data_IF_278796265584
#
_entry.id   IF_278796265584
#
_cell.length_a   1.000
_cell.length_b   1.000
_cell.length_c   1.000
_cell.angle_alpha   90.00
_cell.angle_beta   90.00
_cell.angle_gamma   90.00
#
_symmetry.space_group_name_H-M   'P 1'
#
loop_
_entity.id
_entity.type
_entity.pdbx_description
1 polymer ?
#
# COMPACT_ATOMS: atom_id res chain seq x y z
N UNK A 1 -3.67 4.21 -22.29
CA UNK A 1 -3.48 3.36 -20.51
C UNK A 1 -4.68 3.15 -19.81
N UNK A 2 -5.41 4.14 -19.43
CA UNK A 2 -6.60 4.49 -18.79
C UNK A 2 -7.32 3.35 -19.69
N UNK A 3 -7.90 3.78 -20.94
CA UNK A 3 -8.76 3.29 -21.68
C UNK A 3 -8.33 1.76 -21.65
N UNK A 4 -7.30 0.87 -22.08
CA UNK A 4 -6.59 -0.05 -22.13
C UNK A 4 -6.94 -1.39 -20.69
N UNK A 5 -6.70 -0.20 -19.89
CA UNK A 5 -7.10 -0.85 -18.68
C UNK A 5 -8.86 -1.38 -18.50
N UNK A 6 -9.10 -0.28 -18.33
CA UNK A 6 -10.76 -0.05 -18.34
C UNK A 6 -11.77 -1.47 -19.31
N UNK A 7 -10.81 -1.30 -20.46
CA UNK A 7 -11.19 -2.35 -21.24
C UNK A 7 -10.47 -3.66 -21.07
N UNK A 8 -9.97 -4.17 -20.73
CA UNK A 8 -8.99 -5.16 -20.28
C UNK A 8 -9.87 -5.98 -18.45
N UNK A 9 -10.39 -4.91 -18.21
CA UNK A 9 -11.33 -5.22 -16.81
C UNK A 9 -12.99 -5.81 -17.23
N UNK A 10 -12.74 -5.59 -18.52
CA UNK A 10 -14.66 -6.23 -18.53
C UNK A 10 -15.22 -7.86 -18.69
N UNK A 11 -13.92 -8.87 -18.87
CA UNK A 11 -14.56 -10.50 -19.06
C UNK A 11 -13.34 -11.05 -17.91
N UNK A 12 -14.25 -10.74 -16.36
CA UNK A 12 -13.04 -11.54 -15.52
C UNK A 12 -13.99 -12.55 -14.65
N UNK A 13 -13.30 -13.65 -14.88
CA UNK A 13 -13.76 -14.74 -14.03
C UNK A 13 -13.41 -14.96 -12.45
N UNK A 14 -13.58 -15.55 -11.75
CA UNK A 14 -13.06 -15.86 -10.28
C UNK A 14 -11.64 -16.62 -10.67
N UNK A 15 -10.34 -16.00 -10.31
CA UNK A 15 -9.36 -16.81 -10.25
C UNK A 15 -8.50 -18.55 -9.81
N UNK A 16 -9.96 -18.95 -9.52
CA UNK A 16 -9.55 -20.15 -9.32
C UNK A 16 -10.68 -20.68 -9.24
N UNK A 17 -10.70 -22.13 -9.62
CA UNK A 17 -11.50 -23.29 -10.04
C UNK A 17 -13.39 -23.30 -9.70
N UNK A 18 -12.74 -22.66 -8.17
CA UNK A 18 -14.08 -22.45 -7.25
C UNK A 18 -13.92 -21.75 -6.28
N UNK A 19 -15.34 -20.91 -5.26
CA UNK A 19 -15.48 -20.73 -4.31
C UNK A 19 -15.15 -21.88 -3.21
N UNK A 20 -14.33 -21.02 -2.14
CA UNK A 20 -14.18 -21.29 -0.83
C UNK A 20 -15.58 -21.53 0.14
N UNK A 21 -16.08 -22.22 0.86
CA UNK A 21 -16.53 -22.71 1.72
C UNK A 21 -16.88 -20.98 2.32
N UNK A 22 -18.53 -20.31 1.80
CA UNK A 22 -18.77 -19.00 2.44
C UNK A 22 -18.16 -17.88 1.71
N UNK A 23 -17.05 -18.02 0.72
CA UNK A 23 -16.46 -17.14 -0.01
C UNK A 23 -16.97 -16.13 -0.94
N UNK A 24 -18.10 -17.31 -1.61
CA UNK A 24 -19.05 -15.85 -2.38
C UNK A 24 -19.92 -15.18 -1.74
N UNK A 25 -20.31 -15.70 -0.23
CA UNK A 25 -21.22 -15.13 0.49
C UNK A 25 -20.77 -13.65 0.55
N UNK A 26 -19.04 -13.76 1.22
CA UNK A 26 -18.48 -12.74 1.44
C UNK A 26 -17.88 -11.69 0.18
N UNK A 27 -17.74 -12.14 -0.78
CA UNK A 27 -17.64 -11.04 -1.83
C UNK A 27 -18.52 -10.55 -2.44
N UNK A 28 -20.01 -11.37 -2.06
CA UNK A 28 -21.58 -10.33 -2.21
C UNK A 28 -21.27 -9.57 -1.14
N UNK A 29 -21.43 -9.55 0.03
CA UNK A 29 -21.31 -8.79 1.23
C UNK A 29 -20.06 -7.55 0.94
N UNK A 30 -18.88 -7.49 0.57
CA UNK A 30 -18.24 -6.75 0.24
C UNK A 30 -18.85 -6.03 -1.05
N UNK A 31 -18.83 -6.08 -2.02
CA UNK A 31 -19.36 -5.92 -2.60
C UNK A 31 -20.68 -4.88 -3.10
N UNK A 32 -21.88 -5.45 -1.74
CA UNK A 32 -22.37 -4.42 -1.47
C UNK A 32 -22.05 -3.37 -0.47
N UNK A 33 -21.70 -3.88 0.15
CA UNK A 33 -20.90 -2.40 0.76
C UNK A 33 -20.21 -1.40 0.34
N UNK A 34 -19.55 -1.79 -0.90
CA UNK A 34 -19.11 -0.41 -2.00
C UNK A 34 -20.07 -0.11 -2.60
N UNK A 35 -20.94 -0.57 -3.27
CA UNK A 35 -22.40 0.09 -3.83
C UNK A 35 -23.36 0.73 -2.91
N UNK A 36 -23.33 0.23 -1.83
CA UNK A 36 -23.78 1.16 -0.61
C UNK A 36 -23.26 2.66 0.37
N UNK A 37 -22.18 2.52 -0.20
CA UNK A 37 -20.88 3.54 0.41
C UNK A 37 -21.18 2.94 2.02
N UNK A 38 -21.22 2.13 2.27
CA UNK A 38 -21.28 1.48 3.91
C UNK A 38 -19.49 0.87 4.21
N UNK A 39 -19.83 0.88 5.71
CA UNK A 39 -18.49 0.03 5.99
C UNK A 39 -18.82 -1.30 6.70
N UNK A 40 -18.24 -2.56 6.01
CA UNK A 40 -18.67 -3.80 6.71
C UNK A 40 -17.12 -4.58 7.18
N UNK A 41 -18.14 -5.27 8.56
CA UNK A 41 -16.93 -5.86 9.05
C UNK A 41 -17.28 -7.22 9.02
N UNK A 42 -16.14 -8.12 8.55
CA UNK A 42 -16.03 -10.02 8.26
C UNK A 42 -15.19 -10.48 9.34
N UNK A 43 -15.92 -11.31 10.24
CA UNK A 43 -14.95 -12.18 10.78
C UNK A 43 -14.95 -13.70 10.09
N UNK A 44 -13.66 -13.90 9.82
CA UNK A 44 -13.38 -15.11 9.36
C UNK A 44 -12.35 -16.07 9.78
N UNK A 45 -12.54 -17.30 9.95
CA UNK A 45 -11.06 -18.07 10.05
C UNK A 45 -9.98 -17.72 9.11
N UNK A 46 -8.60 -18.16 9.45
CA UNK A 46 -7.54 -17.92 9.09
C UNK A 46 -7.89 -19.26 7.41
N UNK A 47 -6.90 -18.92 6.19
CA UNK A 47 -7.20 -19.84 5.56
C UNK A 47 -8.24 -20.00 4.35
N UNK A 48 -9.36 -19.16 4.56
CA UNK A 48 -10.81 -19.15 3.92
C UNK A 48 -10.42 -18.58 2.89
N UNK A 49 -9.65 -17.53 2.28
CA UNK A 49 -9.40 -16.65 1.21
C UNK A 49 -9.44 -15.27 1.44
N UNK A 50 -9.54 -15.20 2.27
CA UNK A 50 -10.24 -13.37 3.18
C UNK A 50 -9.59 -12.72 2.03
N UNK A 51 -8.05 -12.16 1.59
CA UNK A 51 -7.46 -11.12 1.09
C UNK A 51 -8.18 -11.20 -0.46
N UNK A 52 -8.58 -12.39 -0.87
CA UNK A 52 -8.89 -12.50 -2.37
C UNK A 52 -10.54 -12.34 -2.40
N UNK A 53 -11.16 -12.32 -1.37
CA UNK A 53 -12.92 -12.10 -1.71
C UNK A 53 -12.69 -10.83 -1.11
N UNK A 54 -11.88 -9.74 -0.77
CA UNK A 54 -12.33 -8.31 -1.01
C UNK A 54 -11.12 -7.96 -2.27
N UNK A 55 -10.36 -8.01 -2.27
CA UNK A 55 -9.33 -7.79 -3.64
C UNK A 55 -9.96 -7.84 -5.34
N UNK A 56 -10.81 -9.06 -4.94
CA UNK A 56 -12.00 -9.29 -6.25
C UNK A 56 -13.26 -8.24 -6.75
N UNK A 57 -13.81 -8.23 -5.70
CA UNK A 57 -14.94 -7.10 -5.89
C UNK A 57 -14.45 -5.76 -6.32
N UNK A 58 -13.58 -5.42 -6.11
CA UNK A 58 -12.73 -4.01 -6.05
C UNK A 58 -12.53 -4.17 -7.59
N UNK A 59 -12.52 -5.09 -8.17
CA UNK A 59 -12.10 -4.85 -9.76
C UNK A 59 -13.42 -4.47 -10.60
N UNK A 60 -13.78 -4.95 -10.31
CA UNK A 60 -15.56 -4.36 -10.69
C UNK A 60 -16.11 -2.64 -10.91
N UNK A 61 -15.53 -2.72 -9.16
CA UNK A 61 -15.90 -1.02 -9.17
C UNK A 61 -14.76 -0.21 -10.14
N UNK A 62 -13.54 -0.32 -10.32
CA UNK A 62 -12.32 -0.03 -11.00
C UNK A 62 -12.98 -0.26 -12.53
N UNK A 63 -13.66 -1.21 -12.56
CA UNK A 63 -14.14 -1.21 -13.94
C UNK A 63 -15.49 -0.01 -14.12
N UNK A 64 -16.63 0.08 -13.25
CA UNK A 64 -17.63 1.36 -13.26
C UNK A 64 -17.14 2.33 -13.60
N UNK A 65 -15.43 2.63 -12.90
CA UNK A 65 -14.82 4.20 -13.00
C UNK A 65 -15.24 4.66 -11.09
N UNK A 66 -15.66 4.24 -11.12
CA UNK A 66 -16.27 4.37 -8.98
C UNK A 66 -14.88 4.49 -8.13
N UNK A 67 -14.04 3.38 -8.57
CA UNK A 67 -12.38 3.48 -7.78
C UNK A 67 -11.78 4.06 -8.33
N UNK A 68 -10.50 4.79 -7.84
CA UNK A 68 -9.25 4.87 -8.67
C UNK A 68 -8.27 4.69 -7.76
N UNK A 69 -8.76 4.13 -6.62
CA UNK A 69 -7.30 3.70 -5.52
C UNK A 69 -7.76 2.32 -4.63
N UNK A 70 -7.34 1.51 -4.03
CA UNK A 70 -7.33 0.95 -3.16
C UNK A 70 -6.18 0.41 -2.37
N UNK A 71 -6.40 1.03 -0.92
CA UNK A 71 -5.62 0.92 0.28
C UNK A 71 -5.91 -0.37 0.97
N UNK A 72 -5.06 -1.57 0.85
CA UNK A 72 -5.11 -2.66 1.47
C UNK A 72 -4.46 -3.16 2.76
N UNK A 73 -4.51 -2.90 3.54
CA UNK A 73 -4.02 -2.38 4.86
C UNK A 73 -3.70 -3.54 5.75
N UNK A 74 -2.28 -3.88 6.35
CA UNK A 74 -1.96 -4.73 7.08
C UNK A 74 -0.56 -4.72 7.31
N UNK A 75 -0.45 -5.07 9.07
CA UNK A 75 1.09 -5.09 9.60
C UNK A 75 1.65 -6.26 9.08
N UNK A 76 1.28 -7.45 8.38
CA UNK A 76 1.93 -8.48 8.53
C UNK A 76 2.72 -8.56 7.01
N UNK A 77 3.70 -8.69 7.06
CA UNK A 77 4.66 -8.83 5.59
C UNK A 77 4.42 -10.15 4.81
N UNK A 78 3.94 -11.30 5.82
CA UNK A 78 3.10 -12.74 4.83
C UNK A 78 2.07 -12.41 4.84
N UNK A 79 1.19 -11.55 4.77
CA UNK A 79 -0.03 -10.90 4.17
C UNK A 79 -0.09 -10.11 2.72
N UNK A 80 0.85 -9.18 3.14
CA UNK A 80 1.28 -8.52 1.85
C UNK A 80 1.68 -8.91 0.97
N UNK A 81 2.56 -10.11 1.32
CA UNK A 81 2.64 -11.05 -0.08
C UNK A 81 1.54 -11.92 -0.75
N UNK A 82 0.56 -12.43 0.12
CA UNK A 82 -0.56 -12.92 -0.18
C UNK A 82 -1.43 -12.33 -1.09
N UNK A 83 -1.71 -10.30 -0.49
CA UNK A 83 -1.82 -9.79 -1.68
C UNK A 83 -1.42 -9.51 -2.53
N UNK A 84 -0.27 -8.59 -2.27
CA UNK A 84 0.47 -9.01 -4.15
C UNK A 84 0.56 -10.43 -5.20
N UNK A 85 0.28 -11.53 -4.46
CA UNK A 85 0.55 -12.85 -5.01
C UNK A 85 -1.02 -12.55 -5.84
N UNK A 86 -2.33 -12.89 -5.04
CA UNK A 86 -3.79 -12.43 -5.22
C UNK A 86 -3.89 -11.42 -6.38
N UNK A 87 -3.05 -10.12 -6.50
CA UNK A 87 -3.12 -9.44 -7.65
C UNK A 87 -2.07 -9.43 -9.07
N UNK A 88 -1.28 -10.78 -8.76
CA UNK A 88 -0.49 -11.03 -9.57
C UNK A 88 -1.34 -12.25 -10.50
N UNK A 89 -2.57 -13.03 -9.62
CA UNK A 89 -3.29 -14.18 -10.65
C UNK A 89 -3.99 -13.09 -11.19
N UNK A 90 -4.46 -11.77 -11.03
CA UNK A 90 -5.50 -10.87 -12.13
C UNK A 90 -4.63 -10.28 -13.27
N UNK A 91 -3.45 -10.05 -12.86
CA UNK A 91 -2.71 -9.32 -14.14
C UNK A 91 -2.40 -10.74 -14.90
N UNK A 92 -2.39 -11.67 -15.01
CA UNK A 92 -1.92 -12.99 -15.05
C UNK A 92 -2.94 -13.69 -16.08
N UNK A 93 -4.15 -13.02 -15.59
CA UNK A 93 -5.62 -13.18 -16.37
C UNK A 93 -6.24 -12.15 -17.51
N UNK A 94 -5.22 -11.07 -17.84
CA UNK A 94 -4.92 -10.03 -18.77
C UNK A 94 -5.34 -9.02 -17.91
N UNK A 95 -5.54 -8.76 -16.71
CA UNK A 95 -6.11 -7.63 -15.87
C UNK A 95 -5.09 -6.37 -16.06
N UNK A 96 -5.03 -4.86 -16.74
CA UNK A 96 -3.95 -4.46 -16.43
C UNK A 96 -4.26 -3.53 -14.72
N UNK A 97 -3.31 -3.63 -14.15
CA UNK A 97 -3.22 -3.23 -13.06
C UNK A 97 -2.28 -2.68 -12.65
N UNK A 98 -2.33 -1.53 -11.61
CA UNK A 98 -0.60 -1.28 -11.21
C UNK A 98 -0.76 -1.78 -9.62
N UNK A 99 -0.11 -2.60 -9.47
CA UNK A 99 -0.08 -2.27 -7.43
C UNK A 99 1.54 -2.10 -6.82
N UNK A 100 1.57 -1.71 -5.56
CA UNK A 100 2.72 -1.60 -4.59
C UNK A 100 2.44 -2.13 -3.10
N UNK A 101 3.65 -2.55 -3.30
CA UNK A 101 3.43 -2.94 -1.39
C UNK A 101 4.22 -2.22 -1.29
N UNK A 102 4.52 -1.66 -0.10
CA UNK A 102 5.41 -0.58 0.93
C UNK A 102 5.92 -1.45 1.66
N UNK A 103 7.64 -0.95 1.86
CA UNK A 103 8.33 -1.40 2.74
C UNK A 103 8.60 -0.26 3.50
N UNK A 104 8.87 -0.82 5.02
CA UNK A 104 9.49 0.35 5.75
C UNK A 104 10.95 0.86 5.86
N UNK A 105 11.08 2.12 5.85
CA UNK A 105 12.12 3.06 5.32
C UNK A 105 13.72 2.09 6.20
N UNK A 106 13.85 1.57 7.31
CA UNK A 106 14.89 0.61 8.28
C UNK A 106 14.93 -0.91 6.97
N UNK A 107 14.49 -1.50 6.49
CA UNK A 107 14.13 -2.31 5.85
C UNK A 107 14.16 -2.57 4.44
N UNK A 108 14.62 -1.17 3.71
CA UNK A 108 14.49 -0.31 2.48
C UNK A 108 15.51 0.68 1.86
N UNK A 109 16.24 1.10 2.76
CA UNK A 109 16.97 1.98 2.60
C UNK A 109 18.47 1.48 2.26
N UNK A 110 18.98 1.99 1.38
CA UNK A 110 20.37 1.45 0.98
C UNK A 110 21.64 2.45 1.69
N UNK A 111 21.36 3.06 2.73
CA UNK A 111 22.69 3.93 3.18
C UNK A 111 22.65 3.37 4.67
N UNK A 112 24.05 2.75 5.16
CA UNK A 112 24.22 2.50 6.31
C UNK A 112 23.72 3.13 7.86
N UNK A 113 24.32 4.24 7.29
CA UNK A 113 23.64 5.30 8.43
C UNK A 113 21.69 5.40 8.08
N UNK A 114 21.00 4.54 8.24
CA UNK A 114 19.99 4.56 8.15
C UNK A 114 19.21 5.87 9.20
N UNK A 115 18.09 6.23 8.57
CA UNK A 115 17.46 7.86 8.62
C UNK A 115 18.00 9.05 8.51
N UNK A 116 19.51 8.76 8.12
CA UNK A 116 20.47 10.10 7.62
C UNK A 116 19.93 10.40 6.21
N UNK A 117 19.17 11.61 5.98
CA UNK A 117 18.69 11.44 4.74
C UNK A 117 18.86 12.88 3.78
N UNK A 118 19.93 13.11 4.59
CA UNK A 118 20.85 14.62 4.11
C UNK A 118 21.47 14.50 2.93
N UNK A 119 21.13 15.38 2.15
CA UNK A 119 21.96 14.91 0.91
C UNK A 119 23.55 14.57 0.95
N UNK A 120 23.99 15.53 1.92
CA UNK A 120 25.54 15.51 2.28
C UNK A 120 26.22 14.42 2.86
N UNK A 121 24.79 13.64 3.38
CA UNK A 121 25.59 12.15 4.20
C UNK A 121 24.76 10.92 3.02
N UNK A 122 23.79 10.80 2.57
CA UNK A 122 22.99 9.92 1.49
C UNK A 122 23.06 10.05 0.24
N UNK A 123 24.36 9.13 -0.97
CA UNK A 123 24.56 9.39 -1.94
C UNK A 123 23.09 8.84 -2.91
N UNK A 124 22.44 8.40 -1.87
CA UNK A 124 20.78 8.08 -2.57
C UNK A 124 19.74 9.46 -2.49
N UNK A 125 20.07 10.17 -2.03
CA UNK A 125 19.20 11.39 -1.61
C UNK A 125 19.97 12.63 -2.50
N UNK A 126 21.06 12.68 -3.20
CA UNK A 126 21.56 13.80 -4.10
C UNK A 126 20.82 13.65 -4.84
N UNK A 127 20.22 14.95 -5.86
CA UNK A 127 19.85 14.59 -7.05
C UNK A 127 18.67 14.14 -7.11
N UNK A 128 17.72 13.71 -6.09
CA UNK A 128 17.12 13.15 -5.97
C UNK A 128 15.88 12.99 -6.97
N UNK A 129 15.63 14.30 -6.91
CA UNK A 129 14.10 14.48 -8.06
C UNK A 129 14.85 14.93 -9.42
N UNK A 130 16.23 15.18 -9.64
CA UNK A 130 16.62 15.21 -11.04
C UNK A 130 16.17 13.89 -12.19
N UNK A 131 15.32 14.31 -12.79
CA UNK A 131 14.80 13.35 -13.75
C UNK A 131 13.96 11.93 -13.43
N UNK A 132 14.13 12.14 -12.01
CA UNK A 132 12.37 11.54 -11.44
C UNK A 132 11.47 11.11 -12.17
N UNK A 133 10.75 12.03 -13.26
CA UNK A 133 9.48 11.60 -13.97
C UNK A 133 10.07 10.78 -15.11
N UNK A 134 11.32 10.71 -15.94
CA UNK A 134 11.48 9.44 -16.59
C UNK A 134 12.14 8.19 -15.92
N UNK A 135 12.53 8.01 -14.61
CA UNK A 135 12.56 7.02 -13.86
C UNK A 135 11.17 6.36 -13.47
N UNK A 136 10.07 7.33 -13.09
CA UNK A 136 8.87 6.86 -12.78
C UNK A 136 7.84 6.40 -14.21
N UNK A 137 8.51 7.01 -15.28
CA UNK A 137 7.60 6.78 -16.28
C UNK A 137 8.31 5.82 -17.42
N UNK A 138 9.44 4.63 -16.94
CA UNK A 138 9.92 4.09 -17.68
C UNK A 138 9.56 2.96 -16.66
N UNK A 139 9.75 3.11 -15.36
CA UNK A 139 8.96 2.09 -14.53
C UNK A 139 7.76 1.07 -14.75
N UNK A 140 6.95 2.54 -14.90
CA UNK A 140 5.57 2.33 -14.99
C UNK A 140 5.24 1.47 -16.61
N UNK A 141 6.08 1.44 -17.42
CA UNK A 141 6.21 1.26 -18.70
C UNK A 141 6.61 -0.44 -18.63
N UNK A 142 7.65 -0.90 -17.44
CA UNK A 142 8.00 -1.82 -17.55
C UNK A 142 7.16 -2.92 -16.43
N UNK A 143 7.14 -2.30 -15.60
CA UNK A 143 6.42 -3.09 -14.14
C UNK A 143 4.94 -2.93 -14.13
N UNK A 144 3.85 -3.66 -13.71
CA UNK A 144 2.31 -3.43 -13.21
C UNK A 144 2.61 -3.91 -12.15
N UNK A 145 3.62 -4.72 -11.47
CA UNK A 145 3.86 -4.86 -9.75
C UNK A 145 5.24 -4.30 -8.92
N UNK A 146 5.21 -3.39 -7.81
CA UNK A 146 5.92 -3.12 -6.95
C UNK A 146 6.47 -3.58 -5.87
N UNK A 147 6.80 -4.92 -5.76
CA UNK A 147 7.15 -5.23 -4.08
C UNK A 147 8.70 -4.62 -3.99
N UNK A 148 9.32 -5.14 -2.81
CA UNK A 148 10.32 -4.99 -2.23
C UNK A 148 11.60 -4.83 -3.45
N UNK A 149 11.82 -5.90 -3.85
CA UNK A 149 12.82 -6.52 -5.19
C UNK A 149 12.77 -5.55 -6.25
N UNK A 150 11.58 -5.48 -6.90
CA UNK A 150 11.70 -4.28 -7.91
C UNK A 150 11.60 -3.28 -7.83
N UNK A 151 11.58 -2.84 -6.23
CA UNK A 151 11.57 -1.37 -5.90
C UNK A 151 13.49 -0.89 -6.12
N UNK A 152 13.67 -2.11 -4.99
CA UNK A 152 15.58 -2.21 -4.91
C UNK A 152 15.83 -2.17 -5.61
N UNK A 153 15.53 -3.08 -7.44
CA UNK A 153 15.95 -3.12 -8.33
C UNK A 153 16.11 -2.09 -9.15
N UNK A 154 15.00 -0.86 -9.43
CA UNK A 154 14.95 0.11 -9.82
C UNK A 154 15.62 1.32 -9.29
N UNK A 155 15.59 1.24 -8.13
CA UNK A 155 16.05 2.21 -7.43
C UNK A 155 17.80 1.98 -7.14
N UNK A 156 17.97 0.87 -7.14
CA UNK A 156 19.40 0.88 -7.22
C UNK A 156 20.28 1.11 -8.78
N UNK A 157 19.59 1.11 -10.28
CA UNK A 157 19.65 0.96 -11.21
C UNK A 157 20.14 2.32 -11.32
N UNK A 158 18.74 3.47 -10.93
CA UNK A 158 18.86 5.02 -11.29
C UNK A 158 19.80 5.43 -10.12
N UNK A 159 20.53 4.86 -9.17
CA UNK A 159 20.65 5.74 -7.92
C UNK A 159 20.20 6.34 -7.32
N UNK A 160 18.92 6.13 -6.63
CA UNK A 160 17.62 6.58 -6.21
C UNK A 160 17.56 5.92 -4.87
N UNK A 161 16.85 6.63 -3.81
CA UNK A 161 16.44 6.17 -2.48
C UNK A 161 15.28 5.22 -2.97
N UNK A 162 15.14 4.03 -2.80
CA UNK A 162 13.92 3.05 -3.27
C UNK A 162 13.26 3.83 -2.07
N UNK A 163 12.98 3.99 -0.94
CA UNK A 163 12.08 4.78 -0.21
C UNK A 163 11.45 5.70 -0.45
N UNK A 164 11.79 6.91 -1.02
CA UNK A 164 11.09 7.96 -1.65
C UNK A 164 10.85 7.42 -3.05
N UNK A 165 11.23 7.01 -3.68
CA UNK A 165 10.99 6.03 -5.13
C UNK A 165 9.37 5.45 -4.63
N UNK A 166 9.07 4.14 -3.89
CA UNK A 166 7.97 3.70 -3.65
C UNK A 166 6.51 5.07 -3.21
N UNK A 167 7.42 6.01 -2.58
CA UNK A 167 6.69 7.16 -2.23
C UNK A 167 5.67 7.82 -3.33
N UNK A 168 6.82 8.13 -4.58
CA UNK A 168 6.78 9.06 -6.07
C UNK A 168 5.70 7.91 -6.54
N UNK A 169 6.00 6.66 -6.61
CA UNK A 169 5.23 5.28 -7.44
C UNK A 169 3.72 5.21 -6.93
N UNK A 170 3.83 5.25 -5.72
CA UNK A 170 1.92 5.55 -5.23
C UNK A 170 1.01 6.33 -5.61
N UNK A 171 1.41 7.65 -6.53
CA UNK A 171 0.23 8.33 -7.23
C UNK A 171 -0.47 7.73 -8.26
N UNK A 172 0.33 6.69 -8.71
CA UNK A 172 0.20 5.98 -9.96
C UNK A 172 -0.20 4.56 -9.79
N UNK A 173 -0.73 4.17 -8.66
CA UNK A 173 -0.61 2.70 -8.32
C UNK A 173 -1.94 2.49 -8.23
N UNK A 174 -2.53 1.61 -8.42
CA UNK A 174 -4.52 0.87 -8.37
C UNK A 174 -4.63 0.62 -6.98
N UNK A 175 -3.53 -0.03 -6.73
CA UNK A 175 -3.95 -0.95 -5.33
C UNK A 175 -2.33 -0.77 -4.31
N UNK A 176 -2.67 -0.52 -3.19
CA UNK A 176 -1.50 0.03 -2.53
C UNK A 176 -1.22 -0.75 -1.02
N UNK A 177 -0.33 -1.20 -0.83
CA UNK A 177 -0.44 -2.59 0.18
C UNK A 177 0.71 -2.23 1.34
N UNK A 178 0.27 -1.82 2.38
CA UNK A 178 0.92 -1.01 3.34
C UNK A 178 0.81 -1.36 4.27
N UNK A 179 0.96 -0.64 5.75
CA UNK A 179 0.76 -0.94 7.25
C UNK A 179 -0.18 0.16 7.61
N UNK A 180 -1.00 -0.20 8.46
CA UNK A 180 -1.92 1.09 9.17
C UNK A 180 -1.32 2.79 9.16
N UNK A 181 -0.10 2.56 9.15
CA UNK A 181 0.62 3.72 9.58
C UNK A 181 0.59 4.99 8.66
N UNK A 182 0.60 4.26 7.61
CA UNK A 182 0.89 4.88 5.98
C UNK A 182 -0.62 5.72 6.01
N UNK A 183 -1.88 5.27 6.59
CA UNK A 183 -2.95 6.19 6.31
C UNK A 183 -3.67 6.69 7.59
N UNK A 184 -2.95 6.44 9.11
CA UNK A 184 -3.78 6.46 10.25
C UNK A 184 -2.66 7.45 10.78
N UNK A 185 -1.15 7.48 10.54
CA UNK A 185 -0.58 8.63 10.70
C UNK A 185 -0.27 10.08 10.01
N UNK A 186 -0.68 11.02 10.64
CA UNK A 186 -0.67 12.58 10.64
C UNK A 186 0.73 12.47 9.85
N UNK A 187 1.73 11.65 10.59
CA UNK A 187 3.23 12.18 9.79
C UNK A 187 4.13 11.98 8.78
N UNK A 188 3.27 10.06 8.96
CA UNK A 188 3.87 9.45 7.61
C UNK A 188 2.36 8.92 6.62
N UNK A 189 1.26 10.37 6.67
CA UNK A 189 0.69 10.35 5.52
C UNK A 189 1.68 10.17 4.31
N UNK A 190 1.32 9.04 3.36
CA UNK A 190 1.75 8.53 2.21
C UNK A 190 1.55 9.48 1.02
N UNK A 191 2.52 11.03 1.02
CA UNK A 191 1.93 12.39 0.22
C UNK A 191 0.67 12.19 -0.31
N UNK A 192 0.15 11.46 0.09
CA UNK A 192 -1.52 11.35 0.01
C UNK A 192 -2.19 12.63 0.67
N UNK A 193 -1.95 14.09 0.52
CA UNK A 193 -2.46 15.33 0.76
C UNK A 193 -3.84 14.77 0.71
N UNK A 194 -5.02 15.41 1.19
CA UNK A 194 -6.46 15.33 1.46
C UNK A 194 -6.78 15.69 0.18
N UNK A 195 -5.84 16.79 -0.37
CA UNK A 195 -6.17 17.69 -1.79
C UNK A 195 -5.91 16.50 -3.35
N UNK A 196 -5.04 15.64 -3.02
CA UNK A 196 -4.99 14.31 -4.06
C UNK A 196 -5.76 12.79 -4.18
N UNK A 197 -6.69 13.05 -2.84
CA UNK A 197 -7.57 11.84 -2.61
C UNK A 197 -9.03 12.27 -2.79
N UNK A 198 -9.62 12.30 -3.75
CA UNK A 198 -11.48 12.38 -4.09
C UNK A 198 -11.65 11.14 -3.48
N UNK A 199 -11.98 11.73 -1.95
CA UNK A 199 -12.54 10.94 -1.33
C UNK A 199 -13.81 9.92 -1.90
N UNK A 200 -14.54 10.26 -2.65
CA UNK A 200 -15.34 9.42 -3.76
C UNK A 200 -14.68 8.00 -4.31
N UNK A 201 -13.80 7.88 -4.47
CA UNK A 201 -12.87 7.10 -5.31
C UNK A 201 -11.75 6.09 -4.56
N UNK A 202 -11.91 6.18 -3.71
CA UNK A 202 -10.57 5.67 -2.72
C UNK A 202 -11.29 4.34 -1.79
N UNK A 203 -10.64 3.57 -1.76
CA UNK A 203 -11.32 2.71 -0.59
C UNK A 203 -10.43 1.67 0.05
N UNK A 204 -11.19 1.39 1.39
CA UNK A 204 -9.90 0.91 2.67
C UNK A 204 -10.15 -0.21 2.67
N UNK A 205 -9.62 -1.40 3.10
CA UNK A 205 -9.59 -2.49 3.07
C UNK A 205 -8.24 -2.59 4.35
N UNK A 206 -8.98 -3.30 5.56
CA UNK A 206 -8.40 -3.21 6.56
C UNK A 206 -7.84 -4.85 7.28
N UNK A 207 -7.29 -5.29 6.92
CA UNK A 207 -6.87 -6.55 7.38
C UNK A 207 -6.67 -6.86 9.04
N UNK A 208 -6.98 -7.49 9.64
CA UNK A 208 -6.96 -7.96 11.09
C UNK A 208 -7.15 -6.67 11.92
N UNK A 209 -8.59 -5.76 11.29
CA UNK A 209 -8.81 -4.54 12.03
C UNK A 209 -9.03 -4.59 13.15
N UNK A 210 -9.16 -5.74 14.37
CA UNK A 210 -9.16 -5.48 15.80
C UNK A 210 -7.58 -5.37 16.01
N UNK A 211 -6.34 -5.17 15.79
CA UNK A 211 -5.37 -4.41 16.07
C UNK A 211 -5.29 -3.37 15.72
N UNK A 212 -6.09 -2.71 14.83
CA UNK A 212 -6.00 -1.11 14.95
C UNK A 212 -5.82 0.09 15.61
N UNK A 213 -7.16 -0.51 16.71
CA UNK A 213 -7.38 0.26 17.87
C UNK A 213 -5.88 0.56 19.07
N UNK A 214 -5.43 -0.63 19.24
CA UNK A 214 -3.69 -0.19 19.91
C UNK A 214 -2.52 -0.07 19.05
N UNK A 215 -2.94 -0.28 17.59
CA UNK A 215 -1.54 0.72 16.80
C UNK A 215 -1.67 2.01 16.66
N UNK A 216 -2.87 2.35 16.73
CA UNK A 216 -3.45 4.09 16.23
C UNK A 216 -2.83 4.51 18.04
N UNK A 217 -3.58 4.22 18.79
CA UNK A 217 -3.17 4.37 20.40
C UNK A 217 -1.67 4.88 20.43
N UNK A 218 -0.94 3.46 20.25
CA UNK A 218 0.16 3.42 20.41
C UNK A 218 1.12 4.59 19.78
N UNK A 219 0.87 5.07 18.49
CA UNK A 219 1.44 5.82 17.55
C UNK A 219 0.99 7.06 18.64
N UNK A 220 -0.46 7.55 18.86
CA UNK A 220 -0.01 8.88 19.27
C UNK A 220 0.01 8.70 20.89
N UNK A 221 0.59 7.85 21.48
CA UNK A 221 0.93 8.21 23.15
C UNK A 221 2.72 7.96 23.15
N UNK A 222 3.07 8.81 23.68
CA UNK A 222 4.19 8.93 24.35
C UNK A 222 4.40 8.56 25.84
N UNK A 223 5.74 7.73 26.17
CA UNK A 223 6.80 7.53 27.17
C UNK A 223 7.51 8.76 27.39
N UNK A 224 7.33 9.29 28.49
CA UNK A 224 8.27 9.90 29.13
C UNK A 224 8.58 9.34 30.54
N UNK A 225 10.23 8.53 30.47
CA UNK A 225 10.65 8.52 31.27
C UNK A 225 11.78 9.19 32.05
N UNK A 226 11.70 8.70 33.68
CA UNK A 226 12.60 9.43 34.58
C UNK A 226 13.54 10.09 34.16
N UNK A 227 14.38 8.77 33.63
CA UNK A 227 15.75 9.28 33.43
C UNK A 227 16.19 10.37 32.22
N UNK A 228 14.93 10.66 31.29
CA UNK A 228 14.56 11.51 30.24
C UNK A 228 14.40 13.10 31.01
N UNK A 229 14.06 13.00 32.36
CA UNK A 229 13.70 14.36 33.11
C UNK A 229 15.23 14.77 33.91
N UNK A 230 15.81 13.62 34.56
CA UNK A 230 16.95 13.60 35.36
C UNK A 230 17.70 14.17 34.02
N UNK A 231 18.14 13.70 32.90
CA UNK A 231 19.32 14.34 32.14
C UNK A 231 19.25 15.99 32.19
N UNK A 232 17.78 16.42 32.01
CA UNK A 232 17.48 17.73 31.84
C UNK A 232 17.75 18.75 33.01
N UNK A 233 17.34 18.05 33.98
CA UNK A 233 17.28 18.59 35.10
C UNK A 233 19.55 19.10 35.70
N UNK A 234 20.00 18.19 35.79
CA UNK A 234 21.63 18.15 35.63
C UNK A 234 22.01 19.15 34.84
N UNK A 235 21.24 19.54 34.11
CA UNK A 235 21.61 20.62 32.75
C UNK A 235 21.55 22.27 32.70
N UNK A 236 20.43 22.09 34.20
CA UNK A 236 20.02 23.50 34.69
C UNK A 236 21.09 23.75 36.00
N UNK A 237 21.73 22.90 36.54
CA UNK A 237 22.35 23.16 37.92
C UNK A 237 23.62 23.53 37.31
#
# INVERSE_FOLDING_TARGET
RKIERDESRKDLSFPFRGFRPGQEKRIQYVKNSFDEGKQVFIEAPTGIGKTISVLFPRREKFKEGDAERCFYLTSKNSIKQVAMDSLNLFIKQGIKLKAIAFTSKDNICFNDKKGHCNPDECPFAVHYYDKLLDVVFDSLYRYDVFDRKTIEEIAYHHQRCPFQLQHDLANYMDFLICDYTYVYDFTDRLGLREENLPRKKTYLAVDECHNLPDRVRKRYSRELSYSFFAKRISFCS
#
